data_IF_182938578755
#
_entry.id   IF_182938578755
#
_cell.length_a   1.000
_cell.length_b   1.000
_cell.length_c   1.000
_cell.angle_alpha   90.00
_cell.angle_beta   90.00
_cell.angle_gamma   90.00
#
_symmetry.space_group_name_H-M   'P 1'
#
loop_
_entity.id
_entity.type
_entity.pdbx_description
1 polymer ?
#
# COMPACT_ATOMS: atom_id res chain seq x y z
N UNK A 1 1.34 -38.00 -44.76
CA UNK A 1 -0.01 -38.35 -43.55
C UNK A 1 1.06 -37.38 -42.90
N UNK A 2 0.26 -37.21 -41.74
CA UNK A 2 0.40 -36.63 -40.41
C UNK A 2 0.66 -34.96 -40.30
N UNK A 3 -0.14 -33.84 -40.61
CA UNK A 3 -0.40 -33.19 -40.03
C UNK A 3 0.40 -32.97 -38.26
N UNK A 4 1.53 -31.92 -38.07
CA UNK A 4 1.72 -31.39 -36.74
C UNK A 4 1.37 -29.97 -36.76
N UNK A 5 -0.33 -29.99 -36.60
CA UNK A 5 -0.20 -28.32 -35.72
C UNK A 5 0.52 -28.46 -34.96
N UNK A 6 1.52 -27.62 -34.93
CA UNK A 6 1.91 -26.79 -33.67
C UNK A 6 1.12 -25.72 -33.24
N UNK A 7 0.46 -26.40 -32.78
CA UNK A 7 -0.75 -25.35 -32.02
C UNK A 7 -0.30 -24.91 -30.62
N UNK A 8 1.08 -23.52 -30.99
CA UNK A 8 1.29 -22.63 -30.34
C UNK A 8 0.56 -21.91 -29.59
N UNK A 9 -0.87 -22.39 -28.65
CA UNK A 9 -1.44 -21.46 -27.69
C UNK A 9 -0.96 -22.03 -26.45
N UNK A 10 0.19 -21.42 -25.77
CA UNK A 10 0.40 -21.79 -24.63
C UNK A 10 -0.72 -21.85 -23.73
N UNK A 11 -1.30 -22.48 -22.84
CA UNK A 11 -2.24 -22.75 -22.29
C UNK A 11 -2.19 -21.78 -21.18
N UNK A 12 -2.65 -20.31 -21.26
CA UNK A 12 -2.16 -19.37 -20.22
C UNK A 12 -3.02 -20.33 -18.81
N UNK A 13 -1.70 -20.45 -18.01
CA UNK A 13 -1.71 -21.14 -16.85
C UNK A 13 -2.17 -20.37 -15.89
N UNK A 14 -3.37 -20.80 -15.66
CA UNK A 14 -4.60 -20.08 -14.72
C UNK A 14 -3.39 -20.08 -13.30
N UNK A 15 -2.20 -21.15 -13.04
CA UNK A 15 -1.66 -21.49 -11.72
C UNK A 15 -0.46 -20.44 -11.70
N UNK A 16 -0.14 -20.07 -12.59
CA UNK A 16 0.99 -19.18 -12.79
C UNK A 16 1.05 -18.28 -12.76
N UNK A 17 -0.34 -17.70 -13.58
CA UNK A 17 -0.24 -16.19 -12.59
C UNK A 17 -1.05 -16.21 -11.12
N UNK A 18 -1.79 -17.14 -10.54
CA UNK A 18 -2.12 -16.56 -9.48
C UNK A 18 -0.71 -16.97 -8.42
N UNK A 19 0.26 -17.77 -8.84
CA UNK A 19 1.66 -17.90 -8.09
C UNK A 19 1.93 -15.95 -8.07
N UNK A 20 2.52 -15.90 -9.90
CA UNK A 20 2.66 -14.53 -9.85
C UNK A 20 1.71 -13.47 -8.72
N UNK A 21 0.99 -13.29 -8.96
CA UNK A 21 0.09 -12.70 -7.61
C UNK A 21 0.45 -12.78 -6.51
N UNK A 22 0.82 -14.07 -5.80
CA UNK A 22 1.02 -14.22 -4.65
C UNK A 22 2.28 -13.92 -4.03
N UNK A 23 3.49 -14.07 -5.50
CA UNK A 23 4.52 -13.38 -4.85
C UNK A 23 4.80 -11.94 -5.24
N UNK A 24 4.12 -11.46 -5.74
CA UNK A 24 3.93 -10.11 -5.87
C UNK A 24 3.59 -9.72 -4.05
N UNK A 25 2.32 -10.22 -3.80
CA UNK A 25 1.23 -9.96 -2.65
C UNK A 25 2.27 -10.36 -1.26
N UNK A 26 3.35 -11.44 -1.34
CA UNK A 26 4.70 -11.65 -0.53
C UNK A 26 5.43 -10.30 -0.38
N UNK A 27 5.74 -9.75 -1.46
CA UNK A 27 6.95 -8.73 -1.91
C UNK A 27 6.20 -7.46 -1.20
N UNK A 28 4.97 -6.86 -1.18
CA UNK A 28 3.68 -5.96 -0.86
C UNK A 28 4.54 -5.82 0.83
N UNK A 29 3.63 -7.25 1.58
CA UNK A 29 4.27 -7.63 3.02
C UNK A 29 5.85 -7.11 3.15
N UNK A 30 6.50 -7.98 2.64
CA UNK A 30 8.22 -7.55 2.82
C UNK A 30 8.52 -5.58 2.54
N UNK A 31 8.07 -5.11 1.97
CA UNK A 31 8.01 -3.55 1.64
C UNK A 31 7.27 -2.87 3.27
N UNK A 32 6.14 -3.49 3.11
CA UNK A 32 5.17 -2.81 4.45
C UNK A 32 5.87 -3.12 5.84
N UNK A 33 6.84 -3.94 6.24
CA UNK A 33 7.53 -4.75 7.22
C UNK A 33 8.90 -4.03 6.95
N UNK A 34 9.33 -3.51 5.98
CA UNK A 34 10.96 -2.85 5.72
C UNK A 34 10.47 -1.08 5.92
N UNK A 35 9.10 -0.99 6.09
CA UNK A 35 8.84 0.55 6.11
C UNK A 35 9.07 1.15 4.80
N UNK A 36 9.02 0.54 3.32
CA UNK A 36 9.40 1.03 2.64
C UNK A 36 8.11 1.74 1.72
N UNK A 37 7.59 2.81 2.43
CA UNK A 37 6.26 2.79 1.78
C UNK A 37 6.50 3.72 0.54
N UNK A 38 7.06 4.67 -0.07
CA UNK A 38 7.27 4.60 -1.13
C UNK A 38 7.33 3.87 -2.43
N UNK A 39 8.00 2.78 -2.41
CA UNK A 39 8.11 1.51 -3.23
C UNK A 39 7.23 0.46 -2.79
N UNK A 40 6.46 0.66 -2.05
CA UNK A 40 5.18 -0.16 -1.80
C UNK A 40 3.68 0.42 -2.62
N UNK A 41 3.83 2.00 -2.41
CA UNK A 41 3.04 2.66 -3.27
C UNK A 41 2.98 2.44 -4.73
N UNK A 42 4.41 2.79 -5.58
CA UNK A 42 4.98 2.12 -6.77
C UNK A 42 4.50 0.99 -6.93
N UNK A 43 4.27 -0.17 -6.63
CA UNK A 43 4.32 -1.56 -6.63
C UNK A 43 3.05 -2.00 -6.68
N UNK A 44 2.12 -1.15 -6.28
CA UNK A 44 0.38 -0.92 -5.73
C UNK A 44 -0.20 -1.11 -7.16
N UNK A 45 0.08 -0.24 -8.01
CA UNK A 45 -0.40 0.03 -9.47
C UNK A 45 -0.14 -1.04 -10.41
N UNK A 46 1.16 -1.61 -10.05
CA UNK A 46 1.40 -3.08 -10.54
C UNK A 46 0.25 -4.10 -10.27
N UNK A 47 0.73 -4.32 -8.58
CA UNK A 47 -0.42 -5.72 -8.43
C UNK A 47 -1.95 -5.39 -8.40
N UNK A 48 -2.46 -4.11 -8.32
CA UNK A 48 -4.03 -4.02 -8.70
C UNK A 48 -4.13 -4.33 -10.26
N UNK A 49 -3.54 -3.96 -10.99
CA UNK A 49 -3.24 -4.62 -12.13
C UNK A 49 -3.35 -5.94 -12.75
N UNK A 50 -2.44 -6.51 -11.71
CA UNK A 50 -2.22 -8.48 -11.52
C UNK A 50 -3.24 -8.84 -11.18
N UNK A 51 -4.28 -8.54 -9.90
CA UNK A 51 -5.60 -9.17 -9.56
C UNK A 51 -6.93 -8.66 -10.18
N UNK A 52 -6.73 -7.86 -11.32
CA UNK A 52 -7.72 -7.57 -12.32
C UNK A 52 -7.68 -8.66 -13.28
N UNK A 53 -6.67 -8.89 -13.65
CA UNK A 53 -6.16 -9.70 -14.89
C UNK A 53 -6.53 -10.92 -14.39
N UNK A 54 -6.32 -11.35 -13.12
CA UNK A 54 -5.99 -12.83 -12.56
C UNK A 54 -7.86 -12.61 -12.29
N UNK A 55 -8.52 -11.96 -12.22
CA UNK A 55 -9.57 -11.83 -11.75
C UNK A 55 -10.50 -11.94 -13.21
N UNK A 56 -10.36 -11.46 -13.91
CA UNK A 56 -10.66 -11.99 -15.54
C UNK A 56 -10.84 -13.12 -16.09
N UNK A 57 -9.54 -13.38 -15.90
CA UNK A 57 -9.10 -14.86 -16.69
C UNK A 57 -9.86 -15.87 -15.57
N UNK A 58 -9.70 -15.42 -14.60
CA UNK A 58 -10.73 -16.52 -13.79
C UNK A 58 -11.80 -17.25 -13.55
N UNK A 59 -12.71 -16.06 -14.19
CA UNK A 59 -14.02 -15.75 -14.82
C UNK A 59 -14.43 -16.23 -16.15
N UNK A 60 -13.53 -16.22 -16.82
CA UNK A 60 -13.38 -16.52 -18.19
C UNK A 60 -12.98 -18.01 -18.05
N UNK A 61 -12.26 -18.68 -17.27
CA UNK A 61 -12.05 -20.11 -16.74
C UNK A 61 -13.19 -21.11 -16.21
N UNK A 62 -13.78 -20.26 -15.51
CA UNK A 62 -14.80 -20.79 -14.29
C UNK A 62 -15.99 -21.52 -15.22
N UNK A 63 -16.09 -20.52 -16.75
CA UNK A 63 -17.35 -20.98 -17.57
C UNK A 63 -16.62 -22.27 -18.37
N UNK A 64 -15.40 -22.28 -17.94
CA UNK A 64 -15.16 -23.56 -19.12
C UNK A 64 -14.33 -24.75 -18.56
N UNK A 65 -13.97 -24.89 -17.29
CA UNK A 65 -13.33 -25.90 -16.02
C UNK A 65 -13.60 -25.79 -14.68
N UNK A 66 -14.01 -26.65 -13.60
CA UNK A 66 -14.46 -26.58 -12.30
C UNK A 66 -12.71 -25.58 -11.96
N UNK A 67 -13.37 -24.98 -11.41
CA UNK A 67 -12.07 -24.17 -10.15
C UNK A 67 -11.41 -25.55 -9.28
N UNK A 68 -10.24 -25.69 -8.75
CA UNK A 68 -9.40 -26.84 -8.18
C UNK A 68 -9.06 -26.25 -6.66
N UNK A 69 -9.12 -26.79 -5.64
CA UNK A 69 -9.32 -26.56 -4.02
C UNK A 69 -7.56 -25.54 -3.90
N UNK A 70 -6.78 -26.03 -4.85
CA UNK A 70 -5.34 -25.70 -4.82
C UNK A 70 -5.53 -23.93 -4.90
N UNK A 71 -6.52 -23.41 -6.06
CA UNK A 71 -6.88 -22.06 -6.96
C UNK A 71 -6.80 -21.46 -5.11
N UNK A 72 -7.80 -21.86 -4.82
CA UNK A 72 -9.03 -21.49 -3.17
C UNK A 72 -7.53 -21.54 -2.51
N UNK A 73 -7.10 -22.40 -2.23
CA UNK A 73 -6.02 -22.18 -1.23
C UNK A 73 -4.98 -21.13 -1.71
N UNK A 74 -4.63 -20.99 -2.68
CA UNK A 74 -3.32 -19.81 -3.16
C UNK A 74 -4.24 -18.08 -3.28
N UNK A 75 -5.95 -18.37 -3.49
CA UNK A 75 -6.20 -16.86 -2.51
C UNK A 75 -6.85 -16.77 -1.73
N UNK A 76 -6.61 -17.84 -0.84
CA UNK A 76 -6.75 -16.91 0.53
C UNK A 76 -5.64 -16.94 0.69
N UNK A 77 -4.58 -17.67 0.80
CA UNK A 77 -2.98 -17.28 1.02
C UNK A 77 -2.38 -15.66 0.63
N UNK A 78 -2.90 -15.29 -0.46
CA UNK A 78 -3.47 -13.55 -1.07
C UNK A 78 -3.84 -12.98 -0.29
N UNK A 79 -5.00 -13.41 -0.06
CA UNK A 79 -6.28 -12.23 0.70
C UNK A 79 -5.24 -11.96 2.61
N UNK A 80 -4.55 -13.34 2.94
CA UNK A 80 -4.08 -12.65 4.22
C UNK A 80 -2.99 -11.90 3.96
N UNK A 81 -2.49 -12.06 2.78
CA UNK A 81 -1.17 -11.50 2.58
C UNK A 81 -1.72 -10.04 2.71
N UNK A 82 -2.97 -9.95 1.96
CA UNK A 82 -3.34 -7.95 1.53
C UNK A 82 -3.88 -7.44 3.18
N UNK A 83 -4.14 -8.31 3.93
CA UNK A 83 -4.84 -8.30 5.15
C UNK A 83 -3.86 -7.73 6.23
N UNK A 84 -2.54 -8.42 6.40
CA UNK A 84 -1.66 -8.49 6.57
C UNK A 84 -1.08 -6.51 6.31
N UNK A 85 -0.82 -6.41 5.17
CA UNK A 85 -0.21 -5.23 4.33
C UNK A 85 -1.22 -3.47 4.71
N UNK A 86 -2.25 -4.23 4.70
CA UNK A 86 -3.37 -3.21 5.43
C UNK A 86 -3.32 -2.76 6.55
N UNK A 87 -2.84 -3.36 7.47
CA UNK A 87 -2.74 -2.84 8.97
C UNK A 87 -1.41 -2.85 8.99
N UNK A 88 -0.19 -2.52 8.80
CA UNK A 88 0.78 -2.56 8.57
C UNK A 88 0.67 -1.00 7.70
N UNK A 89 0.13 -0.85 7.04
CA UNK A 89 -0.28 0.88 6.55
C UNK A 89 -1.42 1.54 7.33
N UNK A 90 -2.08 0.95 8.01
CA UNK A 90 -3.13 1.57 8.71
C UNK A 90 -2.20 2.21 10.25
N UNK A 91 -1.22 1.71 10.81
CA UNK A 91 -0.26 1.63 11.78
C UNK A 91 0.55 2.74 11.65
N UNK A 92 0.41 2.66 10.48
CA UNK A 92 1.78 3.74 9.33
C UNK A 92 1.03 5.15 9.40
N UNK A 93 -0.01 5.37 9.36
CA UNK A 93 -1.36 6.09 8.88
C UNK A 93 -1.28 6.65 10.22
N UNK A 94 -1.70 5.62 11.44
CA UNK A 94 -1.98 6.30 12.67
C UNK A 94 -0.80 7.05 13.42
N UNK A 95 0.29 6.47 13.16
CA UNK A 95 1.77 6.91 13.63
C UNK A 95 2.12 8.24 12.73
N UNK A 96 1.99 8.46 11.49
CA UNK A 96 1.81 9.49 11.11
C UNK A 96 0.85 10.80 11.24
N UNK A 97 -0.40 10.57 11.96
CA UNK A 97 -1.14 11.07 12.14
C UNK A 97 -0.93 11.66 13.49
N UNK A 98 -0.44 10.82 14.55
CA UNK A 98 0.00 11.03 15.93
C UNK A 98 1.34 12.28 15.65
N UNK A 99 2.18 11.86 15.04
CA UNK A 99 3.44 12.99 14.62
C UNK A 99 2.97 14.32 14.20
N UNK A 100 2.28 14.43 12.89
CA UNK A 100 1.39 15.85 12.80
C UNK A 100 0.92 16.26 13.82
N UNK A 101 -0.06 15.66 14.84
CA UNK A 101 -0.58 16.37 16.01
C UNK A 101 -0.03 16.56 16.88
N UNK A 102 1.53 16.46 17.02
CA UNK A 102 2.57 16.72 17.78
C UNK A 102 3.39 18.02 17.12
N UNK A 103 3.48 17.82 16.02
CA UNK A 103 3.92 19.46 15.09
C UNK A 103 2.82 20.47 15.23
N UNK A 104 1.99 20.35 15.10
CA UNK A 104 0.88 21.18 15.50
C UNK A 104 1.00 21.79 16.52
N UNK A 105 0.76 21.13 17.46
CA UNK A 105 0.86 21.27 19.15
C UNK A 105 2.86 22.14 19.41
N UNK A 106 3.70 21.51 19.06
CA UNK A 106 4.44 22.43 18.96
C UNK A 106 4.64 23.88 18.26
N UNK A 107 4.31 23.80 16.90
CA UNK A 107 4.15 25.17 16.08
C UNK A 107 3.30 25.99 16.77
N UNK A 108 1.88 25.38 17.65
CA UNK A 108 1.11 26.81 18.36
C UNK A 108 1.82 27.25 19.35
N UNK A 109 2.75 26.09 20.44
CA UNK A 109 3.58 26.37 21.60
C UNK A 109 4.52 27.33 20.83
N UNK A 110 5.83 27.20 19.61
CA UNK A 110 6.65 27.97 19.07
C UNK A 110 5.86 29.68 18.70
N UNK A 111 5.13 29.08 18.06
CA UNK A 111 4.16 30.64 17.81
C UNK A 111 3.91 31.42 18.97
N UNK A 112 3.32 30.92 20.02
CA UNK A 112 3.03 31.43 21.41
C UNK A 112 3.90 32.17 22.06
N UNK A 113 5.74 31.25 22.01
CA UNK A 113 6.50 31.77 22.50
C UNK A 113 7.21 32.75 21.96
N UNK A 114 7.44 32.42 20.30
CA UNK A 114 7.75 33.49 19.16
C UNK A 114 7.61 34.83 19.14
N UNK A 115 6.06 35.09 20.09
CA UNK A 115 5.82 36.59 19.89
C UNK A 115 5.78 37.00 21.25
N UNK A 116 6.55 36.34 22.09
CA UNK A 116 7.26 37.12 23.35
C UNK A 116 8.56 37.23 23.02
N UNK A 117 9.32 36.92 22.05
CA UNK A 117 10.52 37.70 21.53
C UNK A 117 10.54 39.16 20.98
N UNK A 118 10.03 40.05 20.48
CA UNK A 118 9.64 40.84 20.50
C UNK A 118 10.44 41.69 22.05
N UNK A 119 11.69 42.18 21.76
CA UNK A 119 12.16 42.56 22.98
C UNK A 119 11.18 44.06 22.80
N UNK A 120 10.49 44.15 24.51
CA UNK A 120 9.55 45.23 24.91
C UNK A 120 10.53 46.26 24.30
N UNK A 121 10.45 47.17 22.94
CA UNK A 121 10.26 48.74 23.24
C UNK A 121 10.19 49.23 24.38
N UNK A 122 11.03 49.66 24.90
CA UNK A 122 11.18 50.08 26.43
C UNK A 122 10.30 51.29 26.56
N UNK A 123 8.92 51.08 27.13
CA UNK A 123 8.23 52.16 27.66
C UNK A 123 8.46 53.03 28.18
N UNK A 124 8.64 54.17 27.09
CA UNK A 124 9.77 55.48 27.69
C UNK A 124 8.10 56.17 28.88
N UNK A 125 8.60 55.87 29.33
CA UNK A 125 7.51 56.54 30.60
C UNK A 125 8.34 58.06 30.94
N UNK A 126 7.13 59.09 30.02
CA UNK A 126 7.55 60.14 30.51
C UNK A 126 7.07 60.62 31.65
N UNK A 127 8.37 61.46 32.50
CA UNK A 127 7.54 61.97 33.58
C UNK A 127 6.29 63.38 33.56
N UNK A 128 4.89 63.08 34.28
CA UNK A 128 4.03 64.32 34.27
C UNK A 128 4.82 65.00 34.81
N UNK A 129 4.84 66.19 33.89
CA UNK A 129 5.12 67.84 34.34
C UNK A 129 3.56 68.23 34.07
#
# INVERSE_FOLDING_TARGET
MKDKQVNNKEPIDLYEIYRDVLVLSENLVALAQAKQWEQLVAQETEYVYAVENLTQLTHEFEAQNPITDELVGLLHQIIENEKITKTYLQQHLDFLSKEMKQLDQTRVINNSYGQFNEPDTPMTIKPIE
#
